data_IF_652615877145
#
_entry.id   IF_652615877145
#
_cell.length_a   1.000
_cell.length_b   1.000
_cell.length_c   1.000
_cell.angle_alpha   90.00
_cell.angle_beta   90.00
_cell.angle_gamma   90.00
#
_symmetry.space_group_name_H-M   'P 1'
#
loop_
_entity.id
_entity.type
_entity.pdbx_description
1 polymer ?
#
# COMPACT_ATOMS: atom_id res chain seq x y z
N UNK A 1 4.00 -5.98 -2.50
CA UNK A 1 2.84 -6.89 -1.84
C UNK A 1 3.63 -7.07 -0.25
N UNK A 2 4.38 -8.42 -0.77
CA UNK A 2 4.82 -8.63 1.07
C UNK A 2 5.58 -7.51 2.03
N UNK A 3 6.21 -6.69 1.44
CA UNK A 3 6.86 -5.68 2.03
C UNK A 3 5.85 -4.79 3.01
N UNK A 4 4.80 -4.12 2.42
CA UNK A 4 3.32 -3.69 2.09
C UNK A 4 2.71 -4.28 3.48
N UNK A 5 2.46 -5.29 3.45
CA UNK A 5 2.15 -5.94 4.76
C UNK A 5 2.95 -6.13 5.98
N UNK A 6 3.57 -6.19 5.84
CA UNK A 6 4.59 -6.11 6.93
C UNK A 6 4.41 -4.73 7.33
N UNK A 7 4.50 -3.36 6.74
CA UNK A 7 4.54 -2.43 7.19
C UNK A 7 3.33 -2.08 7.70
N UNK A 8 2.24 -2.78 6.89
CA UNK A 8 0.85 -2.27 7.68
C UNK A 8 0.37 -3.02 8.65
N UNK A 9 1.39 -4.44 9.24
CA UNK A 9 1.20 -4.95 10.66
C UNK A 9 1.78 -4.29 11.32
N UNK A 10 2.58 -3.76 11.41
CA UNK A 10 3.36 -2.90 12.34
C UNK A 10 2.74 -1.69 12.60
N UNK A 11 1.95 -1.06 11.56
CA UNK A 11 1.06 0.22 11.74
C UNK A 11 0.11 -0.13 12.44
N UNK A 12 -0.98 -1.26 12.41
CA UNK A 12 -2.01 -1.47 12.86
C UNK A 12 -1.38 -2.06 14.47
N UNK A 13 -0.95 -2.36 14.42
CA UNK A 13 -0.64 -2.62 16.23
C UNK A 13 -0.29 -1.53 16.53
N UNK A 14 0.19 -0.23 15.86
CA UNK A 14 0.60 0.82 16.99
C UNK A 14 -0.95 1.79 17.08
N UNK A 15 -1.33 1.92 15.70
CA UNK A 15 -2.28 3.32 15.69
C UNK A 15 -3.37 2.67 15.39
N UNK A 16 -3.55 1.22 15.94
CA UNK A 16 -5.02 0.41 16.46
C UNK A 16 -5.16 0.25 17.95
N UNK A 17 -4.17 -1.00 17.69
CA UNK A 17 -4.19 -2.01 19.45
C UNK A 17 -3.47 -0.71 20.32
N UNK A 18 -2.18 -0.33 19.86
CA UNK A 18 -1.79 0.51 21.21
C UNK A 18 -2.17 1.88 21.23
N UNK A 19 -3.04 2.42 20.11
CA UNK A 19 -3.74 3.57 20.30
C UNK A 19 -5.38 3.27 21.62
N UNK A 20 -5.78 2.12 21.29
CA UNK A 20 -6.85 1.74 22.08
C UNK A 20 -6.37 0.84 23.73
N UNK A 21 -5.36 1.00 23.71
CA UNK A 21 -4.93 0.80 25.36
C UNK A 21 -4.90 2.00 25.75
N UNK A 22 -4.23 3.11 25.00
CA UNK A 22 -4.10 4.42 25.66
C UNK A 22 -5.19 4.83 25.88
N UNK A 23 -6.07 4.84 24.45
CA UNK A 23 -7.59 5.40 24.68
C UNK A 23 -8.31 5.15 26.04
N UNK A 24 -8.61 3.78 26.47
CA UNK A 24 -9.11 3.18 27.71
C UNK A 24 -8.64 3.23 29.00
N UNK A 25 -7.27 3.44 29.17
CA UNK A 25 -6.22 4.36 30.07
C UNK A 25 -6.05 5.68 30.27
N UNK A 26 -7.15 6.13 29.70
CA UNK A 26 -6.75 8.03 29.81
C UNK A 26 -5.65 8.25 29.12
N UNK A 27 -4.40 7.93 28.70
CA UNK A 27 -3.78 8.35 28.80
C UNK A 27 -3.17 9.71 27.50
N UNK A 28 -2.65 10.85 28.35
CA UNK A 28 -1.83 11.50 28.10
C UNK A 28 -0.02 11.20 27.68
N UNK A 29 0.44 11.84 27.12
CA UNK A 29 1.44 12.34 27.06
C UNK A 29 2.83 11.92 28.17
N UNK A 30 2.53 12.68 29.24
CA UNK A 30 2.76 12.39 30.47
C UNK A 30 2.96 10.91 31.26
N UNK A 31 2.03 9.97 30.78
CA UNK A 31 1.69 8.70 31.50
C UNK A 31 2.70 7.63 31.06
N UNK A 32 3.19 7.69 29.68
CA UNK A 32 3.81 6.88 29.07
C UNK A 32 4.99 7.03 27.96
N UNK A 33 5.59 8.82 28.33
CA UNK A 33 6.20 9.18 27.87
C UNK A 33 7.63 8.49 26.82
N UNK A 34 8.12 7.63 27.32
CA UNK A 34 8.70 6.69 26.42
C UNK A 34 8.16 5.67 25.38
N UNK A 35 7.43 5.14 25.94
CA UNK A 35 6.41 3.96 25.51
C UNK A 35 5.21 4.87 24.05
N UNK A 36 5.13 6.47 24.26
CA UNK A 36 4.38 6.66 23.37
C UNK A 36 5.50 7.61 22.39
N UNK A 37 6.84 7.71 22.92
CA UNK A 37 7.88 8.24 21.70
C UNK A 37 8.16 7.13 20.43
N UNK A 38 8.49 5.91 21.51
CA UNK A 38 8.64 4.77 20.79
C UNK A 38 8.22 4.60 19.61
N UNK A 39 6.48 4.45 19.53
CA UNK A 39 5.47 4.00 19.36
C UNK A 39 5.44 4.71 17.75
N UNK A 40 5.14 6.23 18.42
CA UNK A 40 4.95 7.42 17.85
C UNK A 40 6.63 7.79 16.36
N UNK A 41 7.41 7.45 16.62
CA UNK A 41 8.54 7.12 16.03
C UNK A 41 8.42 6.20 14.65
N UNK A 42 7.85 4.94 15.83
CA UNK A 42 8.21 3.65 14.45
C UNK A 42 6.30 3.79 13.54
N UNK A 43 5.68 4.30 14.13
CA UNK A 43 4.01 4.42 13.44
C UNK A 43 4.31 5.23 12.06
N UNK A 44 5.09 6.75 12.34
CA UNK A 44 5.67 7.72 11.80
C UNK A 44 6.33 7.20 10.64
N UNK A 45 7.22 6.49 10.90
CA UNK A 45 8.62 5.64 9.69
C UNK A 45 7.14 4.61 8.81
N UNK A 46 6.63 4.05 9.75
CA UNK A 46 6.11 3.59 8.84
C UNK A 46 4.42 4.09 8.00
N UNK A 47 4.21 5.38 8.67
CA UNK A 47 3.41 6.00 7.46
C UNK A 47 3.90 6.53 6.74
N UNK A 48 5.19 6.92 6.59
CA UNK A 48 6.06 8.07 5.51
C UNK A 48 6.11 6.44 3.73
N UNK A 49 6.58 5.48 4.44
CA UNK A 49 7.21 4.42 3.85
C UNK A 49 5.91 3.75 3.39
N UNK A 50 4.90 3.83 3.77
CA UNK A 50 3.29 2.83 3.60
C UNK A 50 3.25 4.05 2.56
N UNK A 51 3.14 5.45 2.32
CA UNK A 51 2.72 6.28 1.14
C UNK A 51 3.65 6.71 0.12
N UNK A 52 5.22 6.02 0.59
CA UNK A 52 5.92 5.75 -0.88
C UNK A 52 5.45 4.66 -1.63
N UNK A 53 5.46 3.60 -0.51
CA UNK A 53 4.91 2.52 -1.54
C UNK A 53 3.25 2.07 -2.01
N UNK A 54 2.30 3.18 -1.93
CA UNK A 54 1.42 3.05 -2.34
C UNK A 54 1.58 4.07 -3.47
N UNK A 55 2.30 5.38 -3.68
CA UNK A 55 2.72 5.80 -4.52
C UNK A 55 3.37 5.01 -5.92
N UNK A 56 4.51 4.48 -5.48
CA UNK A 56 5.11 3.33 -6.25
C UNK A 56 4.22 2.33 -6.64
N UNK A 57 3.33 1.77 -6.16
CA UNK A 57 2.15 1.17 -6.37
C UNK A 57 0.99 1.55 -7.78
N UNK A 58 0.49 3.04 -7.53
CA UNK A 58 -0.16 3.77 -8.38
C UNK A 58 0.90 4.03 -9.52
N UNK A 59 2.12 4.07 -9.52
CA UNK A 59 2.96 4.48 -10.67
C UNK A 59 3.19 3.07 -11.45
N UNK A 60 2.85 1.84 -11.05
CA UNK A 60 3.23 0.65 -11.63
C UNK A 60 2.03 0.50 -12.41
N UNK A 61 1.01 0.95 -11.97
CA UNK A 61 -0.75 1.03 -12.56
C UNK A 61 -0.87 1.59 -13.34
N UNK A 62 -0.24 2.86 -13.61
CA UNK A 62 -0.22 3.62 -14.25
C UNK A 62 0.53 3.77 -15.48
N UNK A 63 1.42 3.42 -15.38
CA UNK A 63 3.27 3.00 -16.12
C UNK A 63 2.82 1.17 -17.00
N UNK A 64 1.97 0.47 -16.34
CA UNK A 64 1.65 -0.85 -16.67
C UNK A 64 0.48 -0.94 -18.14
N UNK A 65 -0.27 0.53 -17.88
CA UNK A 65 -1.27 0.63 -18.66
C UNK A 65 -0.99 1.61 -20.01
N UNK A 66 -0.12 2.64 -19.78
CA UNK A 66 0.46 3.70 -21.05
C UNK A 66 1.61 2.99 -21.26
N UNK A 67 2.59 2.69 -20.65
CA UNK A 67 3.78 2.22 -21.43
C UNK A 67 4.51 1.09 -20.85
N UNK A 68 3.86 -0.44 -20.64
CA UNK A 68 4.65 -1.63 -20.46
C UNK A 68 5.74 -1.40 -20.83
N UNK A 69 6.80 -1.02 -21.32
CA UNK A 69 8.27 -1.24 -21.63
C UNK A 69 8.69 -0.54 -20.70
N UNK A 70 8.53 0.87 -20.04
CA UNK A 70 8.41 1.87 -19.22
C UNK A 70 8.33 0.79 -18.27
N UNK A 71 7.38 0.43 -17.99
CA UNK A 71 6.77 0.12 -16.25
C UNK A 71 7.78 -1.45 -16.32
N UNK A 72 8.35 -2.27 -17.52
CA UNK A 72 8.89 -3.27 -16.91
C UNK A 72 10.36 -2.85 -16.78
N UNK A 73 10.60 -2.01 -17.45
CA UNK A 73 12.59 -1.31 -16.91
C UNK A 73 12.55 -0.39 -15.79
N UNK A 74 11.21 -0.09 -14.78
CA UNK A 74 11.69 0.20 -13.58
C UNK A 74 10.92 -0.70 -12.64
N UNK A 75 10.15 -1.77 -13.07
CA UNK A 75 9.69 -2.54 -11.62
C UNK A 75 9.86 -3.92 -11.94
N UNK A 76 10.61 -4.47 -12.53
CA UNK A 76 11.22 -5.50 -12.55
C UNK A 76 12.72 -5.61 -12.02
N UNK A 77 12.98 -7.13 -11.90
CA UNK A 77 14.38 -7.65 -10.93
C UNK A 77 14.36 -6.94 -9.67
N UNK A 78 15.41 -6.49 -9.82
CA UNK A 78 16.06 -5.99 -8.25
C UNK A 78 15.93 -4.11 -8.36
N UNK A 79 15.66 -3.80 -9.14
CA UNK A 79 14.82 -2.19 -9.51
C UNK A 79 14.08 -2.16 -7.94
N UNK A 80 12.94 -2.71 -8.19
CA UNK A 80 11.89 -2.50 -7.43
C UNK A 80 12.64 -2.24 -5.79
N UNK A 81 13.33 -3.41 -5.47
CA UNK A 81 13.81 -3.79 -3.96
C UNK A 81 14.61 -2.34 -3.94
N UNK A 82 15.58 -1.80 -4.71
CA UNK A 82 16.29 -0.33 -4.49
C UNK A 82 15.12 0.60 -4.48
N UNK A 83 13.92 0.88 -5.17
CA UNK A 83 13.65 2.05 -4.87
C UNK A 83 12.62 1.46 -3.39
N UNK A 84 12.07 0.46 -3.13
CA UNK A 84 11.71 -0.10 -1.94
C UNK A 84 12.73 0.41 -0.55
N UNK A 85 14.39 -0.07 -0.97
CA UNK A 85 15.10 0.21 -0.04
C UNK A 85 15.52 2.08 0.20
N UNK A 86 15.53 2.75 -0.84
CA UNK A 86 15.39 3.88 -1.07
C UNK A 86 14.47 4.93 0.33
N UNK A 87 12.95 3.96 -0.39
CA UNK A 87 11.74 4.61 0.23
C UNK A 87 11.76 4.00 2.03
N UNK A 88 12.40 3.20 2.62
CA UNK A 88 13.13 2.67 3.58
C UNK A 88 13.36 3.67 4.32
N UNK A 89 14.99 3.94 3.36
CA UNK A 89 15.44 5.02 4.47
C UNK A 89 15.18 6.05 4.49
N UNK A 90 14.72 6.85 3.43
CA UNK A 90 13.91 7.96 3.69
C UNK A 90 13.27 8.46 4.72
N UNK A 91 12.14 6.66 5.11
CA UNK A 91 10.91 7.43 5.83
C UNK A 91 11.79 7.33 7.47
N UNK A 92 12.79 6.15 7.72
CA UNK A 92 13.45 6.11 8.51
C UNK A 92 14.60 7.43 9.11
N UNK A 93 14.96 8.11 8.18
CA UNK A 93 15.78 9.26 8.17
C UNK A 93 14.50 10.59 8.69
N UNK A 94 13.59 10.54 7.99
CA UNK A 94 12.58 11.53 8.62
C UNK A 94 11.92 11.34 9.64
N UNK A 95 12.02 9.86 9.96
CA UNK A 95 11.25 9.75 11.63
C UNK A 95 11.78 9.94 12.78
N UNK A 96 13.29 9.31 12.55
CA UNK A 96 14.04 9.64 13.34
C UNK A 96 14.59 11.01 13.79
N UNK A 97 14.78 11.68 13.06
CA UNK A 97 15.49 13.12 12.89
C UNK A 97 14.31 14.52 13.09
N UNK A 98 13.16 13.72 12.85
CA UNK A 98 12.09 14.74 13.12
C UNK A 98 11.15 14.90 14.55
N UNK A 99 10.25 15.75 15.06
CA UNK A 99 9.54 15.49 16.31
C UNK A 99 8.20 14.48 15.88
N UNK A 100 8.10 13.19 16.82
CA UNK A 100 7.14 12.48 16.54
C UNK A 100 6.03 12.73 16.99
N UNK A 101 4.91 12.10 16.44
CA UNK A 101 3.23 12.04 17.02
C UNK A 101 3.41 11.23 18.67
N UNK A 102 2.89 11.84 19.27
CA UNK A 102 2.16 11.64 20.42
C UNK A 102 0.76 11.19 20.59
N UNK A 103 -0.03 10.28 21.97
CA UNK A 103 -1.43 10.11 21.67
C UNK A 103 -1.78 11.25 22.95
N UNK A 104 -3.01 11.27 22.42
CA UNK A 104 -3.65 12.63 23.46
C UNK A 104 -5.05 11.55 23.87
N UNK A 105 -5.40 11.18 24.69
CA UNK A 105 -6.35 10.44 25.08
C UNK A 105 -7.72 11.59 25.05
N UNK A 106 -7.65 13.04 25.39
CA UNK A 106 -8.60 14.58 25.16
C UNK A 106 -8.98 14.48 23.93
N UNK A 107 -8.46 13.75 22.61
CA UNK A 107 -8.73 13.59 21.25
C UNK A 107 -9.07 12.55 21.14
N UNK A 108 -8.51 11.55 21.66
CA UNK A 108 -8.81 10.13 21.34
C UNK A 108 -7.59 9.74 20.06
N UNK A 109 -6.56 10.78 19.35
CA UNK A 109 -5.87 10.68 18.27
C UNK A 109 -4.19 10.78 18.69
N UNK A 110 -3.46 10.68 17.25
CA UNK A 110 -2.02 10.77 17.98
C UNK A 110 -1.78 12.22 17.05
N UNK A 111 -1.15 13.22 17.82
CA UNK A 111 -0.52 14.79 17.79
C UNK A 111 0.68 14.57 17.37
N UNK A 112 1.20 16.01 16.66
CA UNK A 112 2.21 16.54 16.99
C UNK A 112 2.25 17.37 17.96
N UNK A 113 1.55 17.70 17.93
CA UNK A 113 1.43 18.71 19.88
C UNK A 113 1.35 17.48 21.08
N UNK A 114 2.00 17.64 22.26
CA UNK A 114 1.35 16.52 22.99
C UNK A 114 0.37 17.48 24.26
N UNK A 115 0.64 18.68 23.80
CA UNK A 115 -0.15 19.88 25.13
C UNK A 115 -1.78 20.10 24.40
N UNK A 116 -1.98 19.57 22.89
CA UNK A 116 -3.29 20.65 22.40
C UNK A 116 -4.43 20.11 23.70
N UNK A 117 -5.41 21.05 24.18
CA UNK A 117 -6.05 21.19 24.78
C UNK A 117 -5.58 21.12 26.56
N UNK A 118 -4.31 21.69 26.42
CA UNK A 118 -4.16 21.94 28.24
C UNK A 118 -3.44 24.20 27.47
N UNK A 119 -2.93 24.54 28.26
CA UNK A 119 -2.60 25.92 28.40
C UNK A 119 -1.57 25.72 27.54
N UNK A 120 -1.42 27.03 27.02
CA UNK A 120 -0.45 27.79 26.11
C UNK A 120 1.13 27.37 26.50
N UNK A 121 1.87 26.63 26.25
CA UNK A 121 3.39 26.54 26.39
C UNK A 121 4.61 27.22 26.28
N UNK A 122 4.21 27.95 25.05
CA UNK A 122 4.55 28.91 24.35
C UNK A 122 5.56 28.48 23.09
N UNK A 123 5.44 27.51 22.87
CA UNK A 123 6.90 26.73 22.22
C UNK A 123 5.29 26.18 20.88
N UNK A 124 5.81 26.62 19.84
CA UNK A 124 4.67 25.72 18.67
C UNK A 124 5.41 24.81 18.41
N UNK A 125 4.49 23.49 18.14
CA UNK A 125 4.96 22.04 17.49
C UNK A 125 4.37 21.73 16.14
N UNK A 126 5.62 21.50 15.59
CA UNK A 126 5.04 21.65 14.02
C UNK A 126 6.21 20.32 13.22
N UNK A 127 5.43 19.33 12.64
CA UNK A 127 6.84 18.60 12.09
C UNK A 127 6.46 19.27 10.78
N UNK A 128 7.53 20.02 10.56
CA UNK A 128 8.18 20.01 8.91
C UNK A 128 8.25 19.18 8.20
N UNK A 129 9.08 18.10 8.33
CA UNK A 129 9.29 16.90 7.35
C UNK A 129 7.68 16.27 7.08
N UNK A 130 7.23 15.54 8.20
CA UNK A 130 4.98 15.22 8.10
C UNK A 130 4.58 16.29 7.10
N UNK A 131 5.05 17.43 7.02
CA UNK A 131 3.85 18.69 6.34
C UNK A 131 4.55 18.35 4.93
N UNK A 132 5.98 18.55 4.83
CA UNK A 132 6.35 18.28 2.75
C UNK A 132 5.66 17.27 2.47
N UNK A 133 6.04 16.34 3.37
CA UNK A 133 6.00 14.47 2.77
C UNK A 133 4.44 14.65 2.58
N UNK A 134 3.60 14.83 3.10
CA UNK A 134 1.80 14.49 3.09
C UNK A 134 1.37 15.59 2.12
N UNK A 135 2.24 16.92 1.64
CA UNK A 135 1.99 17.57 0.87
C UNK A 135 1.91 17.07 -0.72
N UNK A 136 3.40 16.46 -0.46
CA UNK A 136 4.00 15.68 -1.32
C UNK A 136 3.36 14.54 -1.96
N UNK A 137 2.96 13.64 -1.55
CA UNK A 137 2.08 12.13 -1.57
C UNK A 137 0.97 12.64 -2.30
N UNK A 138 0.31 13.76 -1.38
CA UNK A 138 -0.91 14.31 -1.98
C UNK A 138 -1.08 14.93 -3.21
N UNK A 139 -0.26 15.68 -4.02
CA UNK A 139 -0.09 16.06 -5.25
C UNK A 139 -0.10 14.96 -6.24
N UNK A 140 1.03 13.72 -5.69
CA UNK A 140 1.52 12.92 -6.19
C UNK A 140 0.54 11.89 -6.95
N UNK A 141 0.52 11.79 -5.78
CA UNK A 141 -1.24 10.87 -5.99
C UNK A 141 -2.54 11.15 -6.52
N UNK A 142 -2.67 12.26 -6.37
CA UNK A 142 -3.74 13.30 -7.25
C UNK A 142 -3.65 13.48 -8.68
N UNK A 143 -2.61 13.55 -9.00
CA UNK A 143 -1.64 13.32 -10.08
C UNK A 143 -1.71 12.06 -11.37
N UNK A 144 -1.24 10.96 -10.67
CA UNK A 144 -1.27 9.54 -11.40
C UNK A 144 -2.86 9.28 -11.33
N UNK A 145 -3.85 9.42 -10.46
CA UNK A 145 -4.94 8.79 -10.63
C UNK A 145 -5.64 9.71 -11.83
N UNK A 146 -5.54 11.10 -11.88
CA UNK A 146 -5.52 11.93 -13.25
C UNK A 146 -5.56 11.41 -14.15
N UNK A 147 -3.88 11.04 -14.56
CA UNK A 147 -3.98 10.65 -15.88
C UNK A 147 -4.47 9.40 -15.93
N UNK A 148 -4.64 8.49 -14.97
CA UNK A 148 -5.07 6.92 -15.01
C UNK A 148 -6.43 7.00 -15.51
N UNK A 149 -7.45 7.96 -15.02
CA UNK A 149 -8.65 8.35 -15.52
C UNK A 149 -8.75 8.55 -16.56
N UNK A 150 -7.68 9.71 -17.46
CA UNK A 150 -7.58 9.97 -18.53
C UNK A 150 -7.21 8.88 -19.30
N UNK A 151 -6.30 7.81 -19.01
CA UNK A 151 -6.19 6.82 -19.64
C UNK A 151 -7.09 5.77 -20.01
N UNK A 152 -7.87 5.56 -19.44
CA UNK A 152 -8.92 4.54 -19.16
C UNK A 152 -9.96 5.23 -20.26
N UNK A 153 -10.39 6.23 -19.67
CA UNK A 153 -10.96 7.47 -21.19
C UNK A 153 -10.83 7.15 -22.76
N UNK A 154 -9.55 7.20 -22.68
CA UNK A 154 -8.76 6.91 -23.89
C UNK A 154 -9.22 5.58 -24.17
N UNK A 155 -9.03 4.81 -23.81
CA UNK A 155 -9.44 2.75 -24.04
C UNK A 155 -10.58 2.90 -23.73
N UNK A 156 -11.32 3.55 -23.63
CA UNK A 156 -13.24 3.31 -23.83
C UNK A 156 -13.50 3.35 -24.96
N UNK A 157 -12.78 4.71 -25.95
CA UNK A 157 -13.46 5.22 -26.67
C UNK A 157 -12.47 4.84 -27.87
N UNK A 158 -11.20 3.74 -27.97
CA UNK A 158 -10.69 3.35 -28.77
C UNK A 158 -11.03 1.81 -28.58
N UNK A 159 -11.68 1.25 -29.29
CA UNK A 159 -12.42 -0.30 -29.79
C UNK A 159 -11.18 -1.45 -29.34
N UNK A 160 -10.11 -1.14 -28.63
CA UNK A 160 -9.37 -1.79 -28.28
C UNK A 160 -9.74 -2.99 -26.77
N UNK A 161 -9.73 -4.43 -26.81
CA UNK A 161 -10.36 -5.25 -26.07
C UNK A 161 -9.91 -4.67 -24.06
N UNK A 162 -11.12 -4.99 -24.08
CA UNK A 162 -11.67 -4.61 -22.99
C UNK A 162 -10.54 -4.97 -21.20
N UNK A 163 -10.48 -4.27 -20.22
CA UNK A 163 -9.41 -4.30 -19.37
C UNK A 163 -10.00 -6.07 -18.94
N UNK A 164 -8.57 -7.16 -18.38
CA UNK A 164 -8.86 -8.48 -18.07
C UNK A 164 -9.67 -8.16 -16.79
N UNK A 165 -10.97 -8.97 -16.32
CA UNK A 165 -11.37 -8.89 -15.11
C UNK A 165 -10.97 -9.62 -13.71
N UNK A 166 -9.67 -9.95 -14.13
CA UNK A 166 -8.53 -10.59 -12.79
C UNK A 166 -7.73 -9.07 -12.32
N UNK A 167 -7.73 -8.09 -13.19
CA UNK A 167 -7.13 -7.17 -12.26
C UNK A 167 -7.76 -6.02 -11.71
N UNK A 168 -8.93 -5.89 -11.87
CA UNK A 168 -9.99 -4.98 -11.66
C UNK A 168 -10.19 -4.99 -9.48
N UNK A 169 -9.92 -5.82 -9.07
CA UNK A 169 -9.70 -5.90 -7.19
C UNK A 169 -8.76 -5.24 -6.86
N UNK A 170 -7.92 -5.32 -7.85
CA UNK A 170 -6.37 -4.95 -7.54
C UNK A 170 -6.37 -3.04 -7.63
N UNK A 171 -7.12 -3.05 -8.57
CA UNK A 171 -7.16 -1.42 -9.21
C UNK A 171 -8.16 -0.39 -8.16
N UNK A 172 -9.00 -1.50 -7.64
CA UNK A 172 -10.12 -0.51 -6.94
C UNK A 172 -9.15 -0.58 -5.68
N UNK A 173 -8.66 -1.82 -4.91
CA UNK A 173 -8.00 -1.44 -3.84
C UNK A 173 -6.97 -0.30 -3.78
N UNK A 174 -5.84 -0.24 -4.40
CA UNK A 174 -5.08 1.03 -4.54
C UNK A 174 -5.94 2.64 -4.63
N UNK A 175 -6.61 1.77 -5.59
CA UNK A 175 -7.31 2.99 -5.43
C UNK A 175 -8.27 3.82 -4.27
N UNK A 176 -9.07 2.53 -3.61
CA UNK A 176 -9.40 3.29 -2.16
C UNK A 176 -8.27 3.64 -1.15
N UNK A 177 -7.47 2.61 -1.13
CA UNK A 177 -6.39 3.52 -0.45
C UNK A 177 -5.61 4.03 -0.38
N UNK A 178 -5.08 4.94 -1.86
CA UNK A 178 -4.46 6.41 -2.04
C UNK A 178 -5.68 7.28 -1.55
N UNK A 179 -6.91 6.69 -1.79
CA UNK A 179 -8.20 8.06 -1.64
C UNK A 179 -7.68 8.32 -0.21
N UNK A 180 -8.19 7.57 0.68
CA UNK A 180 -7.73 7.46 2.38
C UNK A 180 -6.47 8.16 2.45
N UNK A 181 -5.39 7.69 1.77
CA UNK A 181 -4.22 8.45 2.22
C UNK A 181 -4.01 9.99 1.93
N UNK A 182 -4.54 10.32 1.05
CA UNK A 182 -4.75 11.75 0.22
C UNK A 182 -5.84 12.61 1.27
N UNK A 183 -7.15 11.94 1.91
CA UNK A 183 -7.83 12.89 2.91
C UNK A 183 -7.35 12.86 4.20
N UNK A 184 -6.47 11.77 4.54
CA UNK A 184 -5.71 11.74 5.87
C UNK A 184 -4.63 12.81 6.13
N UNK A 185 -3.76 12.45 4.80
CA UNK A 185 -2.74 13.30 4.75
C UNK A 185 -3.29 14.96 4.87
N UNK A 186 -4.35 15.51 4.06
CA UNK A 186 -4.69 16.65 4.12
C UNK A 186 -5.22 17.22 5.50
N UNK A 187 -5.69 16.04 6.02
CA UNK A 187 -6.85 16.14 7.83
C UNK A 187 -5.44 16.24 8.56
N UNK A 188 -3.98 16.00 8.54
CA UNK A 188 -3.35 16.60 9.64
C UNK A 188 -2.71 17.71 9.38
N UNK A 189 -2.39 18.19 7.93
CA UNK A 189 -1.66 19.11 7.54
C UNK A 189 -2.49 20.41 7.97
N UNK A 190 -3.89 20.42 7.56
CA UNK A 190 -4.73 21.34 8.91
C UNK A 190 -4.93 21.09 9.63
N UNK A 191 -4.97 20.03 10.75
CA UNK A 191 -4.50 19.72 11.77
C UNK A 191 -2.75 21.14 12.71
N UNK A 192 -2.35 20.60 11.75
CA UNK A 192 -1.15 21.63 12.56
C UNK A 192 -1.20 22.73 12.04
N UNK A 193 -2.08 23.49 11.41
CA UNK A 193 -2.31 25.11 11.39
C UNK A 193 -3.47 25.77 11.95
N UNK A 194 -4.75 24.81 11.66
CA UNK A 194 -5.94 25.26 12.44
C UNK A 194 -6.70 24.37 13.08
N UNK A 195 -7.32 25.45 14.04
CA UNK A 195 -7.98 24.63 15.16
C UNK A 195 -9.04 23.66 14.57
N UNK A 196 -8.99 22.24 14.77
CA UNK A 196 -9.74 21.31 14.18
C UNK A 196 -10.62 20.68 15.15
N UNK A 197 -11.84 20.53 14.65
CA UNK A 197 -12.95 19.94 15.99
C UNK A 197 -12.47 18.23 16.24
N UNK A 198 -13.04 17.99 17.60
CA UNK A 198 -12.49 16.66 17.66
C UNK A 198 -13.32 15.69 16.95
N UNK A 199 -14.15 15.62 16.34
CA UNK A 199 -14.80 14.66 15.46
C UNK A 199 -14.13 14.57 14.54
N UNK A 200 -13.29 15.95 13.80
CA UNK A 200 -12.78 15.50 12.22
C UNK A 200 -11.14 15.12 12.43
N UNK A 201 -10.62 15.32 13.78
CA UNK A 201 -9.43 14.43 14.07
C UNK A 201 -9.76 12.88 14.52
N UNK A 202 -10.71 12.36 14.73
CA UNK A 202 -11.55 11.11 15.36
C UNK A 202 -11.60 10.60 14.04
N UNK A 203 -12.02 11.66 13.26
CA UNK A 203 -12.39 10.27 11.29
C UNK A 203 -10.95 10.71 11.04
N UNK A 204 -9.91 11.31 11.28
CA UNK A 204 -8.56 11.31 10.56
C UNK A 204 -7.70 9.93 11.23
N UNK A 205 -7.63 9.71 12.78
CA UNK A 205 -7.37 8.84 13.23
C UNK A 205 -7.75 7.36 12.56
N UNK A 206 -9.55 7.18 12.74
CA UNK A 206 -9.97 5.85 11.62
C UNK A 206 -9.61 5.54 10.39
N UNK A 207 -9.62 6.64 9.73
CA UNK A 207 -8.90 6.78 8.06
C UNK A 207 -7.47 6.11 8.14
N UNK A 208 -6.67 6.73 9.28
CA UNK A 208 -5.21 6.04 9.24
C UNK A 208 -5.55 4.80 9.64
N UNK A 209 -6.28 4.13 10.98
CA UNK A 209 -6.34 2.75 11.10
C UNK A 209 -7.32 1.76 9.65
N UNK A 210 -7.93 2.34 9.12
CA UNK A 210 -8.64 1.85 7.80
C UNK A 210 -7.68 1.58 6.74
N UNK A 211 -6.95 2.31 6.61
CA UNK A 211 -5.42 2.46 5.14
C UNK A 211 -4.74 0.99 6.03
N UNK A 212 -4.41 0.70 6.81
CA UNK A 212 -3.52 -0.22 7.45
C UNK A 212 -4.44 -1.81 7.59
N UNK A 213 -5.15 -1.40 7.80
CA UNK A 213 -6.61 -3.00 7.81
C UNK A 213 -7.41 -3.12 6.49
N UNK A 214 -7.80 -2.18 5.76
CA UNK A 214 -9.11 -2.63 4.81
C UNK A 214 -7.79 -3.73 3.82
N UNK A 215 -6.61 -3.15 3.24
CA UNK A 215 -6.19 -4.19 1.81
C UNK A 215 -6.43 -5.32 2.60
N UNK A 216 -6.04 -6.04 3.94
CA UNK A 216 -6.35 -7.65 4.08
C UNK A 216 -7.69 -8.26 3.82
N UNK A 217 -8.39 -7.15 4.45
CA UNK A 217 -10.36 -7.60 3.70
C UNK A 217 -10.05 -7.56 2.60
N UNK A 218 -9.72 -6.61 2.21
CA UNK A 218 -10.07 -6.64 0.33
C UNK A 218 -9.51 -7.77 -0.63
N UNK A 219 -8.28 -8.06 -0.17
CA UNK A 219 -7.30 -9.46 -0.45
C UNK A 219 -8.32 -10.60 -0.48
N UNK A 220 -8.49 -10.76 1.13
CA UNK A 220 -9.76 -11.86 1.20
C UNK A 220 -10.68 -12.15 0.41
N UNK A 221 -11.46 -10.69 0.03
CA UNK A 221 -12.42 -10.80 -0.42
C UNK A 221 -12.67 -10.92 -1.68
N UNK A 222 -11.71 -10.31 -2.56
CA UNK A 222 -12.02 -10.02 -3.93
C UNK A 222 -10.94 -10.75 -4.77
N UNK A 223 -9.80 -11.67 -3.83
CA UNK A 223 -8.78 -12.48 -4.49
C UNK A 223 -9.57 -13.81 -4.21
N UNK A 224 -10.08 -14.65 -5.11
CA UNK A 224 -10.26 -15.90 -4.97
C UNK A 224 -8.76 -16.88 -4.61
N UNK A 225 -7.90 -17.05 -4.70
CA UNK A 225 -6.11 -17.68 -4.90
C UNK A 225 -6.13 -17.04 -3.53
N UNK A 226 -5.76 -15.86 -2.69
CA UNK A 226 -5.63 -15.56 -1.88
C UNK A 226 -6.26 -16.70 -0.79
N UNK A 227 -7.91 -16.14 -0.92
CA UNK A 227 -9.09 -16.98 -0.02
C UNK A 227 -8.45 -18.48 0.49
N UNK A 228 -8.22 -18.89 -1.62
CA UNK A 228 -7.96 -20.39 -0.71
C UNK A 228 -6.82 -20.76 -0.05
N UNK A 229 -6.01 -19.81 -0.36
CA UNK A 229 -4.46 -20.24 0.44
C UNK A 229 -5.17 -20.34 1.99
N UNK A 230 -5.61 -18.73 2.53
CA UNK A 230 -5.77 -18.64 3.75
C UNK A 230 -6.65 -19.82 4.80
N UNK A 231 -7.88 -19.90 4.06
CA UNK A 231 -9.18 -21.33 4.22
C UNK A 231 -7.82 -23.03 4.41
N UNK A 232 -7.16 -22.40 3.46
CA UNK A 232 -6.31 -24.14 3.57
C UNK A 232 -5.40 -24.24 4.83
N UNK A 233 -4.85 -22.94 5.23
CA UNK A 233 -4.12 -22.82 6.38
C UNK A 233 -4.59 -22.64 7.41
N UNK A 234 -6.12 -22.08 8.00
CA UNK A 234 -7.06 -22.32 8.74
C UNK A 234 -8.02 -23.83 8.61
N UNK A 235 -7.30 -24.87 7.97
CA UNK A 235 -8.16 -25.85 7.60
C UNK A 235 -9.47 -26.04 7.46
N UNK A 236 -10.24 -24.84 7.27
CA UNK A 236 -11.70 -24.19 6.92
C UNK A 236 -11.79 -25.28 5.42
N UNK A 237 -12.81 -26.25 5.21
CA UNK A 237 -13.12 -26.68 4.33
C UNK A 237 -13.85 -26.02 3.57
N UNK A 238 -13.15 -26.15 2.01
CA UNK A 238 -13.72 -25.28 0.82
C UNK A 238 -14.44 -26.04 0.26
N UNK A 239 -15.42 -26.02 0.02
CA UNK A 239 -16.73 -26.80 -0.47
C UNK A 239 -16.64 -26.41 -1.42
N UNK A 240 -16.49 -27.22 -2.82
CA UNK A 240 -16.37 -27.36 -4.75
C UNK A 240 -15.69 -25.97 -5.14
N UNK A 241 -14.63 -25.97 -5.73
CA UNK A 241 -14.47 -25.61 -7.15
C UNK A 241 -13.11 -26.79 -7.09
N UNK A 242 -13.24 -27.69 -7.86
CA UNK A 242 -12.59 -28.71 -8.86
C UNK A 242 -10.77 -28.05 -9.20
N UNK A 243 -10.12 -28.87 -8.33
CA UNK A 243 -8.10 -28.61 -8.52
C UNK A 243 -8.35 -28.79 -10.45
N UNK A 244 -8.39 -28.17 -11.61
CA UNK A 244 -7.81 -28.65 -12.63
C UNK A 244 -6.43 -28.37 -12.26
N UNK A 245 -5.84 -29.46 -11.71
CA UNK A 245 -4.41 -30.28 -11.80
C UNK A 245 -3.99 -29.70 -13.24
N UNK A 246 -3.00 -28.84 -13.36
CA UNK A 246 -2.85 -28.59 -15.01
C UNK A 246 -1.26 -30.00 -14.69
N UNK A 247 -1.67 -30.85 -15.80
CA UNK A 247 -0.89 -32.33 -16.10
C UNK A 247 0.11 -31.13 -17.01
N UNK A 248 1.09 -31.60 -16.35
CA UNK A 248 2.29 -30.90 -17.46
C UNK A 248 2.17 -31.78 -19.06
N UNK A 249 1.84 -30.78 -19.87
CA UNK A 249 1.44 -31.32 -21.45
C UNK A 249 3.42 -32.58 -21.60
N UNK A 250 2.84 -33.64 -21.76
CA UNK A 250 3.72 -34.63 -22.08
C UNK A 250 4.10 -34.12 -23.49
N UNK A 251 5.03 -33.16 -23.67
CA UNK A 251 5.80 -33.04 -24.59
C UNK A 251 6.34 -34.27 -25.04
N UNK A 252 5.96 -34.48 -26.80
CA UNK A 252 6.19 -35.87 -27.34
C UNK A 252 7.67 -35.58 -27.73
N UNK A 253 8.69 -36.27 -27.47
CA UNK A 253 10.20 -36.84 -27.97
C UNK A 253 10.32 -36.90 -29.06
N UNK A 254 10.09 -35.48 -30.17
CA UNK A 254 10.24 -35.91 -31.47
C UNK A 254 11.85 -36.65 -31.28
N UNK A 255 11.92 -37.84 -31.65
CA UNK A 255 12.86 -38.80 -31.91
C UNK A 255 13.47 -38.64 -33.63
N UNK A 256 14.53 -37.71 -33.38
CA UNK A 256 15.05 -37.43 -34.95
C UNK A 256 16.06 -38.79 -35.27
N UNK A 257 15.80 -39.39 -35.75
CA UNK A 257 16.26 -40.38 -36.13
C UNK A 257 16.87 -40.34 -38.17
N UNK A 258 18.04 -40.11 -37.88
CA UNK A 258 18.61 -39.79 -39.32
C UNK A 258 19.23 -41.20 -39.45
N UNK A 259 19.19 -42.36 -40.03
CA UNK A 259 19.76 -43.69 -40.82
C UNK A 259 19.47 -43.82 -42.04
N UNK A 260 20.37 -43.71 -42.95
CA UNK A 260 20.63 -44.41 -43.97
C UNK A 260 19.52 -45.65 -44.51
N UNK A 261 18.87 -45.70 -45.71
CA UNK A 261 18.75 -46.50 -46.41
C UNK A 261 18.88 -46.75 -48.06
N UNK A 262 19.28 -46.65 -48.91
CA UNK A 262 19.40 -46.74 -50.36
C UNK A 262 18.62 -47.46 -51.01
N UNK A 263 17.29 -47.02 -51.93
CA UNK A 263 17.30 -47.88 -53.28
C UNK A 263 16.21 -46.91 -54.29
N UNK A 264 16.66 -46.44 -55.25
CA UNK A 264 16.63 -46.10 -56.60
C UNK A 264 14.86 -46.03 -56.87
N UNK A 265 15.02 -45.03 -58.17
CA UNK A 265 13.67 -44.42 -58.62
C UNK A 265 12.99 -43.49 -58.64
N UNK A 266 13.24 -42.70 -59.16
CA UNK A 266 13.20 -42.31 -60.48
C UNK A 266 13.89 -41.50 -61.50
N UNK A 267 14.40 -42.04 -62.32
CA UNK A 267 14.80 -40.64 -63.58
C UNK A 267 13.62 -40.08 -64.26
N UNK A 268 13.44 -38.54 -64.41
CA UNK A 268 12.29 -38.53 -65.34
C UNK A 268 13.23 -37.01 -65.72
N UNK A 269 13.54 -37.16 -66.99
CA UNK A 269 14.48 -35.68 -68.18
C UNK A 269 14.92 -34.88 -67.14
#
# INVERSE_FOLDING_TARGET
MGIIAVVDMIAISLNGTLTGYLAITGAVYCSFPHIQLCAGTIAFAAWLMECDLALLLAIDRCLGMINRKLCDQIFTGKRIYLLIGISAVYSFIIAFCTDTMTFNSLYGVWLVNPHMGYPETGREYKNLGHHIHNIGIAFSLATFYLIFVLSLCKKKFSSQKQFSFSERPIFIQVFLMSFMNFSCALIYVYEQHFPTPKLIMQFSQFGWMCIHGLPSIIYLGLNKRIRRSVFKMLRIPTNGVTSVAHQPTKVSKFKNTVTHQNKSKYELN
#
